data_IF_664827964499
#
_entry.id   IF_664827964499
#
_cell.length_a   1.000
_cell.length_b   1.000
_cell.length_c   1.000
_cell.angle_alpha   90.00
_cell.angle_beta   90.00
_cell.angle_gamma   90.00
#
_symmetry.space_group_name_H-M   'P 1'
#
loop_
_entity.id
_entity.type
_entity.pdbx_description
1 polymer ?
#
# COMPACT_ATOMS: atom_id res chain seq x y z
N UNK A 1 -15.56 -1.38 1.69
CA UNK A 1 -15.56 -0.68 3.10
C UNK A 1 -14.68 -0.47 3.47
N UNK A 2 -13.54 -0.94 3.57
CA UNK A 2 -12.02 -0.59 4.46
C UNK A 2 -11.56 0.85 4.13
N UNK A 3 -11.75 1.20 2.83
CA UNK A 3 -11.51 2.35 2.27
C UNK A 3 -12.02 3.34 2.93
N UNK A 4 -13.25 3.58 3.10
CA UNK A 4 -14.72 4.60 4.02
C UNK A 4 -13.88 4.27 5.73
N UNK A 5 -13.26 3.47 6.37
CA UNK A 5 -12.66 3.37 7.78
C UNK A 5 -11.40 4.18 7.39
N UNK A 6 -11.06 4.09 6.27
CA UNK A 6 -9.07 4.58 6.32
C UNK A 6 -9.48 6.14 5.76
N UNK A 7 -10.73 6.39 5.28
CA UNK A 7 -10.80 7.74 5.01
C UNK A 7 -11.05 8.70 6.39
N UNK A 8 -12.23 7.63 7.23
CA UNK A 8 -12.84 8.59 8.60
C UNK A 8 -11.90 8.52 9.11
N UNK A 9 -10.91 7.79 9.74
CA UNK A 9 -9.81 7.54 10.16
C UNK A 9 -8.44 8.56 9.68
N UNK A 10 -8.49 8.74 8.43
CA UNK A 10 -7.25 9.97 8.10
C UNK A 10 -7.80 10.82 8.49
N UNK A 11 -9.19 11.38 8.30
CA UNK A 11 -9.58 12.82 8.56
C UNK A 11 -9.91 13.15 9.95
N UNK A 12 -10.03 11.64 11.51
CA UNK A 12 -9.95 12.34 12.38
C UNK A 12 -8.70 12.67 12.77
N UNK A 13 -7.48 11.97 12.51
CA UNK A 13 -5.93 12.64 12.44
C UNK A 13 -5.59 13.43 12.12
N UNK A 14 -6.28 13.91 11.23
CA UNK A 14 -5.47 15.20 9.97
C UNK A 14 -4.88 16.04 11.00
N UNK A 15 -5.34 16.39 12.28
CA UNK A 15 -4.46 17.54 12.87
C UNK A 15 -3.30 16.74 13.40
N UNK A 16 -3.01 15.99 13.73
CA UNK A 16 -1.71 15.35 13.86
C UNK A 16 -0.84 15.07 12.96
N UNK A 17 -1.76 14.86 11.13
CA UNK A 17 -0.38 14.65 10.23
C UNK A 17 -0.44 15.73 9.22
N UNK A 18 -0.64 17.08 9.98
CA UNK A 18 -0.28 18.19 9.64
C UNK A 18 -1.11 18.92 8.60
N UNK A 19 -2.65 18.28 8.87
CA UNK A 19 -3.78 18.92 8.49
C UNK A 19 -4.30 18.12 7.45
N UNK A 20 -3.95 16.80 7.14
CA UNK A 20 -4.12 16.21 5.96
C UNK A 20 -4.59 14.55 6.32
N UNK A 21 -5.44 14.13 5.29
CA UNK A 21 -5.93 12.75 5.39
C UNK A 21 -4.59 11.43 5.20
N UNK A 22 -3.82 12.15 4.43
CA UNK A 22 -2.54 11.74 4.04
C UNK A 22 -1.52 12.53 4.29
N UNK A 23 -0.46 12.14 5.12
CA UNK A 23 1.30 11.96 5.59
C UNK A 23 1.51 12.82 4.06
N UNK A 24 1.57 12.09 3.18
CA UNK A 24 1.92 11.91 1.48
C UNK A 24 1.17 12.55 0.62
N UNK A 25 0.93 13.67 0.02
CA UNK A 25 0.15 13.77 -1.19
C UNK A 25 0.59 12.87 -2.40
N UNK A 26 1.51 12.76 -2.67
CA UNK A 26 1.85 11.84 -3.82
C UNK A 26 1.10 10.42 -3.59
N UNK A 27 1.34 9.44 -2.21
CA UNK A 27 0.74 8.14 -1.72
C UNK A 27 -0.35 8.93 -2.42
N UNK A 28 -1.18 9.57 -1.71
CA UNK A 28 -2.74 9.91 -1.75
C UNK A 28 -2.92 9.95 -3.51
N UNK A 29 -2.25 10.81 -4.20
CA UNK A 29 -2.83 10.68 -5.81
C UNK A 29 -2.51 9.57 -6.39
N UNK A 30 -1.16 8.21 -5.78
CA UNK A 30 -1.32 7.07 -6.34
C UNK A 30 -2.37 6.39 -5.88
N UNK A 31 -2.94 6.46 -5.05
CA UNK A 31 -3.71 5.21 -4.12
C UNK A 31 -5.47 5.47 -4.97
N UNK A 32 -5.37 7.21 -5.31
CA UNK A 32 -6.64 7.64 -6.49
C UNK A 32 -6.56 7.32 -7.50
N UNK A 33 -5.77 7.03 -8.19
CA UNK A 33 -5.11 6.30 -9.67
C UNK A 33 -5.45 4.74 -9.46
N UNK A 34 -5.01 4.19 -8.02
CA UNK A 34 -5.16 2.73 -8.37
C UNK A 34 -6.66 2.22 -7.89
N UNK A 35 -7.71 2.82 -7.33
CA UNK A 35 -9.16 2.94 -6.73
C UNK A 35 -9.49 2.70 -8.50
N UNK A 36 -9.20 4.03 -9.02
CA UNK A 36 -10.28 4.32 -10.40
C UNK A 36 -10.05 3.43 -11.06
N UNK A 37 -8.20 2.77 -11.06
CA UNK A 37 -7.86 1.46 -11.90
C UNK A 37 -9.02 -0.27 -11.97
N UNK A 38 -9.24 0.10 -10.61
CA UNK A 38 -9.92 -1.27 -10.46
C UNK A 38 -9.21 -2.24 -8.72
N UNK A 39 -8.49 -0.96 -7.99
CA UNK A 39 -8.52 -1.53 -6.62
C UNK A 39 -9.62 -1.43 -6.20
N UNK A 40 -10.17 -2.86 -5.10
CA UNK A 40 -10.85 -2.73 -4.77
C UNK A 40 -11.19 -2.06 -3.23
N UNK A 41 -9.80 -1.42 -2.80
CA UNK A 41 -10.09 -0.56 -1.50
C UNK A 41 -8.65 -0.03 -1.34
N UNK A 42 -8.44 0.74 -0.33
CA UNK A 42 -6.50 1.33 0.02
C UNK A 42 -6.97 2.28 1.13
N UNK A 43 -5.94 2.55 1.60
CA UNK A 43 -5.59 3.73 2.24
C UNK A 43 -3.94 3.86 2.76
N UNK A 44 -3.72 4.68 3.83
CA UNK A 44 -2.44 4.30 4.07
C UNK A 44 -2.35 3.31 5.61
N UNK A 45 -1.51 2.90 5.97
CA UNK A 45 -0.70 2.59 6.90
C UNK A 45 -0.24 3.09 7.95
N UNK A 46 -0.22 2.92 9.08
CA UNK A 46 0.05 3.82 10.35
C UNK A 46 0.36 5.30 10.30
N UNK A 47 1.08 6.00 10.54
CA UNK A 47 1.27 7.51 10.11
C UNK A 47 1.51 7.77 8.99
N UNK A 48 1.81 6.53 8.21
CA UNK A 48 2.27 7.07 6.55
C UNK A 48 4.28 7.04 6.69
N UNK A 49 4.47 7.39 5.27
CA UNK A 49 4.09 7.83 4.03
C UNK A 49 3.21 6.42 3.49
N UNK A 50 3.68 5.37 3.72
CA UNK A 50 3.24 4.09 2.95
C UNK A 50 1.84 3.94 3.31
N UNK A 51 1.14 3.81 1.57
CA UNK A 51 0.16 3.39 1.02
C UNK A 51 -0.49 2.03 1.31
N UNK A 52 -1.48 1.59 1.24
CA UNK A 52 -1.55 0.08 0.30
C UNK A 52 -2.91 0.51 -0.15
N UNK A 53 -3.47 -0.95 -0.86
CA UNK A 53 -4.20 -0.79 -2.01
C UNK A 53 -5.11 -2.72 -1.63
N UNK A 54 -5.99 -3.07 -1.91
CA UNK A 54 -6.50 -4.40 -2.20
C UNK A 54 -7.30 -4.23 -3.79
N UNK A 55 -6.67 -5.77 -4.35
CA UNK A 55 -6.66 -6.06 -5.80
C UNK A 55 -7.23 -7.91 -5.35
N UNK A 56 -7.89 -8.23 -5.99
CA UNK A 56 -8.83 -9.38 -6.46
C UNK A 56 -7.77 -10.73 -6.75
N UNK A 57 -6.80 -10.44 -7.16
CA UNK A 57 -5.59 -11.30 -7.61
C UNK A 57 -4.28 -10.84 -8.22
N UNK A 58 -3.55 -11.25 -8.11
CA UNK A 58 -1.92 -11.09 -9.11
C UNK A 58 -2.47 -10.49 -10.02
N UNK A 59 -2.57 -11.30 -11.14
CA UNK A 59 -3.26 -10.38 -12.12
C UNK A 59 -3.55 -9.52 -12.49
N UNK A 60 -4.45 -9.10 -11.55
CA UNK A 60 -5.10 -7.74 -11.90
C UNK A 60 -3.59 -6.46 -10.94
N UNK A 61 -3.36 -7.29 -9.45
CA UNK A 61 -2.18 -6.36 -9.04
C UNK A 61 -0.72 -6.42 -10.33
N UNK A 62 -0.19 -7.03 -11.02
CA UNK A 62 0.80 -6.94 -12.07
C UNK A 62 -0.05 -5.90 -13.36
N UNK A 63 -0.99 -5.84 -13.20
CA UNK A 63 -1.82 -4.58 -14.53
C UNK A 63 -1.76 -3.53 -13.99
N UNK A 64 -2.05 -3.32 -12.50
CA UNK A 64 -1.95 -1.89 -12.04
C UNK A 64 -0.49 -1.66 -11.79
N UNK A 65 0.53 -2.10 -11.07
CA UNK A 65 2.05 -1.97 -11.41
C UNK A 65 2.17 -1.74 -12.72
N UNK A 66 1.93 -2.30 -13.69
CA UNK A 66 2.41 -2.25 -15.29
C UNK A 66 2.03 -0.80 -15.61
N UNK A 67 0.70 -0.58 -15.32
CA UNK A 67 0.07 1.04 -15.84
C UNK A 67 0.49 1.66 -14.96
N UNK A 68 0.83 2.28 -13.54
CA UNK A 68 1.34 3.43 -12.51
C UNK A 68 2.54 3.35 -12.40
N UNK A 69 3.37 2.12 -12.36
CA UNK A 69 4.63 1.83 -11.86
C UNK A 69 5.54 2.66 -12.20
N UNK A 70 6.00 3.14 -13.28
CA UNK A 70 6.50 4.00 -14.11
C UNK A 70 6.39 5.46 -13.23
N UNK A 71 5.36 6.02 -14.04
CA UNK A 71 4.81 7.23 -13.36
C UNK A 71 5.13 7.26 -11.91
N UNK A 72 4.59 6.51 -10.85
CA UNK A 72 4.95 6.05 -9.52
C UNK A 72 6.14 6.56 -9.25
N UNK A 73 7.20 5.90 -9.72
CA UNK A 73 8.86 6.00 -9.96
C UNK A 73 9.55 7.23 -10.11
N UNK A 74 8.68 8.01 -11.01
CA UNK A 74 9.28 9.34 -11.28
C UNK A 74 8.93 10.45 -10.39
N UNK A 75 7.26 10.01 -9.48
CA UNK A 75 7.01 10.78 -8.52
C UNK A 75 7.92 10.62 -7.51
N UNK A 76 8.61 9.83 -7.53
CA UNK A 76 9.86 8.92 -5.68
C UNK A 76 9.14 7.85 -5.21
N UNK A 77 7.94 7.23 -6.01
CA UNK A 77 7.59 6.21 -5.03
C UNK A 77 7.98 4.82 -5.12
N UNK A 78 8.04 3.93 -4.92
CA UNK A 78 7.82 2.17 -5.21
C UNK A 78 6.46 2.01 -4.85
N UNK A 79 6.37 0.71 -5.64
CA UNK A 79 5.08 -0.03 -5.80
C UNK A 79 5.36 -1.42 -5.89
N UNK A 80 5.19 -1.96 -4.85
CA UNK A 80 5.71 -3.45 -4.47
C UNK A 80 4.32 -4.69 -4.09
N UNK A 81 4.15 -5.43 -5.31
CA UNK A 81 2.92 -6.80 -4.85
C UNK A 81 3.34 -7.24 -3.64
N UNK A 82 1.98 -8.02 -2.68
CA UNK A 82 2.43 -8.92 -1.45
C UNK A 82 1.28 -9.32 -1.04
N UNK A 83 1.07 -10.98 -0.49
CA UNK A 83 0.07 -11.32 -0.66
C UNK A 83 0.12 -11.44 1.25
N UNK A 84 -0.98 -11.63 1.80
CA UNK A 84 -1.20 -11.62 3.27
C UNK A 84 -0.17 -12.52 3.94
N UNK A 85 0.19 -12.42 5.39
CA UNK A 85 1.19 -13.78 5.45
C UNK A 85 0.10 -15.02 6.74
N UNK A 86 -0.42 -15.37 6.08
CA UNK A 86 -0.91 -15.99 7.17
C UNK A 86 -0.71 -17.19 7.92
N UNK A 87 0.69 -17.08 8.53
CA UNK A 87 1.53 -18.01 9.67
C UNK A 87 1.96 -16.13 10.28
N UNK A 88 2.58 -16.89 11.58
CA UNK A 88 3.62 -16.11 12.33
C UNK A 88 4.94 -16.47 11.61
N UNK A 89 5.83 -15.42 12.55
CA UNK A 89 7.21 -15.70 12.06
C UNK A 89 7.77 -17.18 12.41
N UNK A 90 8.58 -17.71 11.48
CA UNK A 90 9.48 -19.05 11.71
C UNK A 90 10.81 -18.56 12.16
N UNK A 91 11.08 -20.01 12.47
CA UNK A 91 12.89 -20.01 12.96
C UNK A 91 13.54 -20.97 12.09
N UNK A 92 14.30 -21.06 10.64
CA UNK A 92 14.57 -21.60 10.06
C UNK A 92 16.42 -21.81 10.90
N UNK A 93 16.39 -23.24 11.06
CA UNK A 93 17.87 -23.51 11.35
C UNK A 93 19.09 -23.59 10.24
N UNK A 94 19.63 -22.56 10.07
CA UNK A 94 20.26 -22.55 8.69
C UNK A 94 21.54 -23.41 9.30
N UNK A 95 21.55 -24.56 9.22
CA UNK A 95 22.62 -25.34 9.35
C UNK A 95 23.23 -25.19 8.06
N UNK A 96 24.41 -24.58 8.22
CA UNK A 96 25.53 -24.15 6.89
C UNK A 96 25.96 -25.70 6.87
N UNK A 97 26.26 -26.62 6.10
CA UNK A 97 27.32 -27.29 5.69
C UNK A 97 28.50 -26.46 5.73
N UNK A 98 29.12 -27.17 6.82
CA UNK A 98 30.50 -26.63 7.21
C UNK A 98 30.83 -28.49 7.02
N UNK A 99 31.00 -29.04 6.30
CA UNK A 99 32.01 -29.79 5.62
C UNK A 99 32.90 -29.37 4.43
#
# INVERSE_FOLDING_TARGET
AVTRIQELVGDHFAPAQGGRRFTSGKVEATIARLLADGATGGGQTSWGPTGFVFVESDAAARRLLGRHGAQAREEGLDISIHRGLNHGARIDAVYTQIA
#
